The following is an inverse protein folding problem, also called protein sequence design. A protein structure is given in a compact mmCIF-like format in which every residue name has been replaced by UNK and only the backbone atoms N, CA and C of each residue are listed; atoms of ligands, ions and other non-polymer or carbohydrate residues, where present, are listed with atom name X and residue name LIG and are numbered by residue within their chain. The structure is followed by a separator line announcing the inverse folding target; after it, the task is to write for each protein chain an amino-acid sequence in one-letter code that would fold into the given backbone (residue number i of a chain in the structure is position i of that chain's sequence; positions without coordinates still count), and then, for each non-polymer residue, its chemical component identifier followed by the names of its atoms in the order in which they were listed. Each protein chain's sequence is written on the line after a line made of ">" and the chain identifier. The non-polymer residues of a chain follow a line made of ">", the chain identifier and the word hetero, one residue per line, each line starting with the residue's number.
data_IF_294592514685
#
_entry.id   IF_294592514685
#
_cell.length_a   1.000
_cell.length_b   1.000
_cell.length_c   1.000
_cell.angle_alpha   90.00
_cell.angle_beta   90.00
_cell.angle_gamma   90.00
#
_symmetry.space_group_name_H-M   'P 1'
#
loop_
_entity.id
_entity.type
_entity.pdbx_description
1 polymer ?
#
# COMPACT_ATOMS: atom_id res chain seq x y z
N UNK A 1 1.08 15.63 -2.63
CA UNK A 1 -0.14 16.43 -1.94
C UNK A 1 0.16 16.28 -0.23
N UNK A 2 -0.50 16.03 -0.29
CA UNK A 2 -1.15 16.19 0.92
C UNK A 2 0.21 15.39 2.16
N UNK A 3 1.21 14.87 2.16
CA UNK A 3 2.89 14.93 2.27
C UNK A 3 2.97 13.46 2.74
N UNK A 4 2.57 12.50 2.01
CA UNK A 4 3.41 11.48 1.99
C UNK A 4 4.96 11.38 1.24
N UNK A 5 5.71 10.98 1.86
CA UNK A 5 7.41 11.44 1.15
C UNK A 5 7.32 10.57 -0.23
N UNK A 6 6.94 9.47 -0.58
CA UNK A 6 6.99 8.44 -1.47
C UNK A 6 5.43 7.53 -1.49
N UNK A 7 5.32 7.05 -2.63
CA UNK A 7 4.58 6.37 -2.77
C UNK A 7 4.68 5.15 -3.96
N UNK A 8 4.41 4.02 -3.26
CA UNK A 8 4.28 2.77 -4.85
C UNK A 8 3.00 1.97 -5.02
N UNK A 9 2.62 1.64 -5.85
CA UNK A 9 2.45 0.32 -6.44
C UNK A 9 2.85 -0.88 -7.45
N UNK A 10 3.09 -1.78 -6.57
CA UNK A 10 3.74 -2.76 -7.76
C UNK A 10 2.83 -4.17 -7.93
N UNK A 11 2.53 -3.60 -9.52
CA UNK A 11 2.20 -5.67 -10.07
C UNK A 11 2.90 -6.52 -9.29
N UNK A 12 2.37 -7.73 -9.23
CA UNK A 12 3.04 -8.55 -9.20
C UNK A 12 3.73 -9.42 -10.71
N UNK A 13 5.13 -9.35 -10.37
CA UNK A 13 5.59 -10.00 -11.33
C UNK A 13 6.68 -11.47 -11.26
N UNK A 14 7.20 -11.51 -10.12
CA UNK A 14 7.36 -13.12 -9.52
C UNK A 14 6.71 -13.67 -8.28
N UNK A 15 5.29 -13.96 -8.55
CA UNK A 15 4.68 -13.65 -7.50
C UNK A 15 4.22 -16.06 -6.84
N UNK A 16 4.82 -16.07 -6.68
CA UNK A 16 4.79 -17.63 -6.79
C UNK A 16 3.79 -18.23 -5.52
N UNK A 17 2.71 -18.88 -5.53
CA UNK A 17 1.84 -19.73 -4.61
C UNK A 17 2.72 -20.20 -3.35
N UNK A 18 2.76 -20.80 -2.60
CA UNK A 18 3.51 -20.90 -1.18
C UNK A 18 2.82 -22.57 -0.60
N UNK A 19 2.82 -23.31 -0.03
CA UNK A 19 2.29 -24.06 0.88
C UNK A 19 1.33 -24.29 2.29
N UNK A 20 1.89 -23.25 2.76
CA UNK A 20 1.45 -22.73 4.15
C UNK A 20 0.80 -21.42 3.82
N UNK A 21 1.34 -20.05 3.27
CA UNK A 21 1.23 -18.98 3.34
C UNK A 21 2.32 -18.55 1.78
N UNK A 22 1.32 -17.45 1.59
CA UNK A 22 2.15 -16.70 0.52
C UNK A 22 1.52 -15.21 0.16
N UNK A 23 2.02 -14.73 -1.08
CA UNK A 23 1.01 -13.16 -1.08
C UNK A 23 -0.57 -13.34 -1.81
N UNK A 24 -0.40 -14.42 -2.66
CA UNK A 24 -1.74 -14.76 -3.20
C UNK A 24 -3.03 -15.74 -2.51
N UNK A 25 -2.11 -16.39 -1.43
CA UNK A 25 -2.98 -17.11 -0.20
C UNK A 25 -3.30 -15.47 0.71
N UNK A 26 -2.54 -14.85 1.00
CA UNK A 26 -3.16 -13.57 2.13
C UNK A 26 -3.70 -12.59 1.13
N UNK A 27 -4.44 -12.63 0.47
CA UNK A 27 -5.86 -11.91 -0.34
C UNK A 27 -6.87 -12.81 -0.64
N UNK A 28 -6.78 -14.04 -0.65
CA UNK A 28 -7.54 -15.10 -1.33
C UNK A 28 -7.64 -14.94 -2.77
N UNK A 29 -6.55 -15.15 -3.48
CA UNK A 29 -6.47 -14.59 -4.91
C UNK A 29 -7.31 -15.87 -6.01
N UNK A 30 -8.08 -14.77 -6.65
CA UNK A 30 -9.68 -15.88 -7.66
C UNK A 30 -8.41 -15.52 -8.75
N UNK A 31 -8.91 -16.58 -9.62
CA UNK A 31 -8.44 -17.11 -11.05
C UNK A 31 -8.51 -15.44 -11.81
N UNK A 32 -7.99 -15.32 -12.60
CA UNK A 32 -7.86 -13.60 -13.49
C UNK A 32 -7.46 -12.74 -12.73
N UNK A 33 -7.23 -12.76 -11.50
CA UNK A 33 -6.46 -11.78 -10.52
C UNK A 33 -5.08 -11.74 -10.62
N UNK A 34 -4.31 -10.63 -10.37
CA UNK A 34 -2.83 -10.33 -9.87
C UNK A 34 -2.70 -10.18 -8.60
N UNK A 35 -1.85 -10.09 -7.80
CA UNK A 35 -1.74 -9.58 -6.76
C UNK A 35 -0.75 -8.00 -6.69
N UNK A 36 -1.23 -7.11 -5.89
CA UNK A 36 -0.38 -5.70 -6.18
C UNK A 36 -0.04 -5.36 -4.60
N UNK A 37 0.98 -5.19 -4.42
CA UNK A 37 1.94 -4.92 -3.16
C UNK A 37 1.89 -2.95 -3.60
N UNK A 38 1.68 -2.19 -2.46
CA UNK A 38 1.39 -1.00 -2.38
C UNK A 38 2.18 -0.93 -1.18
N UNK A 39 2.93 0.43 -0.79
CA UNK A 39 3.19 1.10 0.47
C UNK A 39 3.15 2.26 0.02
N UNK A 40 3.33 3.03 0.92
CA UNK A 40 3.80 4.48 1.53
C UNK A 40 4.55 5.13 2.23
N UNK A 41 5.62 5.63 1.97
CA UNK A 41 6.58 6.29 3.08
C UNK A 41 6.40 7.28 4.07
N UNK A 42 6.42 7.28 4.90
CA UNK A 42 5.96 8.27 5.81
C UNK A 42 7.03 8.77 6.98
N UNK A 43 7.41 10.14 7.33
CA UNK A 43 8.46 10.75 8.37
C UNK A 43 7.88 10.03 9.91
N UNK A 44 6.79 9.66 9.70
CA UNK A 44 6.81 9.07 11.24
C UNK A 44 4.61 8.40 11.73
N UNK A 45 4.37 8.03 12.65
CA UNK A 45 3.27 7.73 12.49
C UNK A 45 2.06 8.88 13.03
N UNK A 46 2.91 9.75 13.47
CA UNK A 46 1.78 10.52 13.89
C UNK A 46 1.37 11.61 12.44
N UNK A 47 2.75 11.78 11.94
CA UNK A 47 2.74 12.27 10.48
C UNK A 47 1.90 11.15 9.38
N UNK A 48 1.75 10.06 9.01
CA UNK A 48 0.88 9.21 8.80
C UNK A 48 -0.77 9.56 8.80
N UNK A 49 -1.10 9.82 10.27
CA UNK A 49 -2.19 9.97 10.76
C UNK A 49 -2.77 10.95 10.22
N UNK A 50 -1.87 12.41 10.02
CA UNK A 50 -2.19 13.54 9.20
C UNK A 50 -2.63 13.18 8.12
N UNK A 51 -1.79 12.58 7.56
CA UNK A 51 -1.62 12.75 6.15
C UNK A 51 -2.86 11.95 5.45
N UNK A 52 -2.87 10.54 6.27
CA UNK A 52 -4.45 9.63 5.81
C UNK A 52 -5.62 10.71 6.07
N UNK A 53 -5.69 11.09 7.25
CA UNK A 53 -6.85 12.10 7.23
C UNK A 53 -7.12 12.89 6.27
N UNK A 54 -6.51 13.74 5.53
CA UNK A 54 -6.34 14.50 4.19
C UNK A 54 -6.70 14.18 3.33
N UNK A 55 -6.40 12.73 3.27
CA UNK A 55 -6.54 11.74 2.14
C UNK A 55 -8.06 11.26 1.72
N UNK A 56 -8.36 10.91 2.89
CA UNK A 56 -9.25 10.81 3.35
C UNK A 56 -10.86 11.76 3.31
N UNK A 57 -10.49 13.13 3.44
CA UNK A 57 -11.33 14.13 3.41
C UNK A 57 -11.38 14.47 2.16
N UNK A 58 -10.39 14.56 1.21
CA UNK A 58 -10.41 14.87 -0.40
C UNK A 58 -11.63 14.16 -1.14
N UNK A 59 -11.95 15.22 -1.91
CA UNK A 59 -13.44 14.93 -2.67
C UNK A 59 -12.60 14.26 -3.40
N UNK A 60 -11.71 13.97 -4.31
CA UNK A 60 -11.35 13.31 -5.13
C UNK A 60 -11.05 11.55 -4.90
N UNK A 61 -10.87 11.29 -3.47
CA UNK A 61 -11.30 10.15 -2.83
C UNK A 61 -12.88 9.12 -2.65
N UNK A 62 -13.79 10.18 -3.15
CA UNK A 62 -14.95 9.67 -2.71
C UNK A 62 -15.48 8.85 -4.17
N UNK A 63 -14.69 9.11 -5.21
CA UNK A 63 -15.88 8.46 -6.57
C UNK A 63 -14.01 7.33 -6.43
N UNK A 64 -12.81 7.17 -6.23
CA UNK A 64 -12.09 6.38 -6.21
C UNK A 64 -12.11 5.29 -5.03
N UNK A 65 -12.96 5.48 -4.11
CA UNK A 65 -13.23 4.69 -2.75
C UNK A 65 -14.93 3.74 -3.15
N UNK A 66 -15.68 4.11 -3.88
CA UNK A 66 -16.96 3.56 -4.46
C UNK A 66 -16.54 1.98 -4.71
N UNK A 67 -16.97 1.11 -4.04
CA UNK A 67 -16.77 0.09 -4.02
C UNK A 67 -17.45 -0.93 -5.19
N UNK A 68 -18.46 0.01 -6.26
CA UNK A 68 -18.67 -0.23 -7.56
C UNK A 68 -17.04 0.34 -8.42
N UNK A 69 -16.51 1.35 -8.51
CA UNK A 69 -15.55 1.73 -9.06
C UNK A 69 -14.19 0.93 -8.94
N UNK A 70 -13.80 0.62 -7.61
CA UNK A 70 -12.91 -0.03 -7.15
C UNK A 70 -12.27 -0.96 -8.09
N UNK A 71 -10.97 -1.27 -8.83
CA UNK A 71 -10.70 -2.45 -9.82
C UNK A 71 -10.20 -3.43 -9.09
N UNK A 72 -10.15 -3.72 -7.92
CA UNK A 72 -10.08 -4.68 -7.09
C UNK A 72 -11.36 -4.89 -5.56
N UNK A 73 -11.50 -6.21 -5.56
CA UNK A 73 -12.04 -6.77 -4.12
C UNK A 73 -11.50 -5.69 -2.75
N UNK A 74 -12.07 -4.50 -2.20
CA UNK A 74 -11.62 -4.24 -1.07
C UNK A 74 -11.94 -5.33 0.42
N UNK A 75 -12.84 -6.00 -0.03
CA UNK A 75 -12.69 -6.94 1.66
C UNK A 75 -11.64 -7.82 1.49
N UNK A 76 -11.05 -7.86 0.68
CA UNK A 76 -9.75 -8.96 0.78
C UNK A 76 -8.44 -8.01 0.64
N UNK A 77 -8.68 -6.89 0.64
CA UNK A 77 -7.18 -6.25 0.74
C UNK A 77 -7.57 -6.06 2.56
N UNK A 78 -5.71 -5.99 2.76
CA UNK A 78 -5.37 -5.88 3.99
C UNK A 78 -4.19 -4.70 3.83
N UNK A 79 -3.91 -4.35 5.19
CA UNK A 79 -3.05 -3.19 5.75
C UNK A 79 -2.53 -3.07 6.71
N UNK A 80 -1.35 -2.50 7.01
CA UNK A 80 -0.58 -2.40 8.01
C UNK A 80 0.45 -1.80 7.93
N UNK A 81 0.76 -0.87 9.58
CA UNK A 81 2.15 -0.22 9.48
C UNK A 81 3.35 -0.18 10.26
N UNK A 82 4.51 0.12 9.63
CA UNK A 82 5.41 -0.96 10.13
C UNK A 82 6.07 0.05 10.33
N UNK A 83 7.59 0.14 11.00
CA UNK A 83 8.88 0.76 11.65
C UNK A 83 9.33 0.05 10.94
N UNK A 84 10.80 0.78 10.35
CA UNK A 84 11.61 0.47 9.42
C UNK A 84 12.72 -0.04 10.84
N UNK A 85 13.36 -1.24 10.77
CA UNK A 85 14.37 -1.79 11.58
C UNK A 85 15.70 -1.89 11.04
N UNK A 86 15.92 -1.53 9.35
CA UNK A 86 16.98 -1.19 8.75
C UNK A 86 16.71 -0.41 7.36
N UNK A 87 17.21 0.41 6.68
CA UNK A 87 17.21 1.04 5.59
C UNK A 87 18.40 1.32 5.28
N UNK A 88 18.85 0.94 4.41
CA UNK A 88 20.28 0.85 3.17
C UNK A 88 20.09 1.61 2.17
N UNK A 89 20.26 3.04 2.27
CA UNK A 89 20.77 4.09 1.13
C UNK A 89 21.93 4.11 0.59
N UNK A 90 21.57 3.53 -1.18
CA UNK A 90 23.29 3.69 -2.02
C UNK A 90 23.00 5.03 -2.35
N UNK A 91 22.44 6.49 -2.18
CA UNK A 91 22.90 7.48 -2.57
C UNK A 91 22.17 8.54 -1.24
N UNK A 92 22.30 9.54 -1.65
CA UNK A 92 21.94 10.58 -0.72
C UNK A 92 20.03 10.58 -0.45
N UNK A 93 19.53 9.68 0.40
CA UNK A 93 18.45 9.85 1.33
C UNK A 93 18.41 10.77 2.21
N UNK A 94 18.40 11.67 1.96
CA UNK A 94 18.68 12.95 2.85
C UNK A 94 18.94 12.84 4.48
N UNK A 95 20.01 12.36 5.10
CA UNK A 95 20.20 11.81 6.10
C UNK A 95 18.81 12.38 7.40
N UNK A 96 18.67 11.87 7.86
CA UNK A 96 17.12 12.69 8.96
C UNK A 96 18.53 12.46 9.92
#
# INVERSE_FOLDING_TARGET
>A
EHGALQYWECVGDDVKPGKVTSFPQSVQLKDGEVVVFAWILYDSREHRDSVNAKVMEDPRMKDMMDPKSMPFDGMRMFWGGFKSVLELSSGPVAAR
#
